data_IF_633510258541
#
_entry.id   IF_633510258541
#
_cell.length_a   1.000
_cell.length_b   1.000
_cell.length_c   1.000
_cell.angle_alpha   90.00
_cell.angle_beta   90.00
_cell.angle_gamma   90.00
#
_symmetry.space_group_name_H-M   'P 1'
#
loop_
_entity.id
_entity.type
_entity.pdbx_description
1 polymer ?
#
# COMPACT_ATOMS: atom_id res chain seq x y z
N UNK A 1 5.66 7.71 1.64
CA UNK A 1 4.49 7.84 2.61
C UNK A 1 5.38 6.66 3.55
N UNK A 2 5.43 6.31 5.01
CA UNK A 2 5.52 5.03 5.54
C UNK A 2 4.58 4.08 5.49
N UNK A 3 4.74 3.16 4.70
CA UNK A 3 4.50 1.57 4.83
C UNK A 3 4.78 0.60 5.69
N UNK A 4 4.08 0.67 6.74
CA UNK A 4 4.35 -0.70 7.90
C UNK A 4 3.93 -2.13 7.71
N UNK A 5 5.29 -3.13 7.45
CA UNK A 5 4.96 -4.23 7.10
C UNK A 5 3.75 -4.38 8.12
N UNK A 6 3.10 -5.20 8.20
CA UNK A 6 1.73 -5.77 8.84
C UNK A 6 1.30 -4.60 10.08
N UNK A 7 0.67 -3.57 9.06
CA UNK A 7 -0.03 -2.63 9.45
C UNK A 7 -2.06 -2.76 9.98
N UNK A 8 -2.33 -4.44 9.22
CA UNK A 8 -3.66 -4.91 9.57
C UNK A 8 -2.97 -5.38 11.23
N UNK A 9 -2.14 -5.23 11.59
CA UNK A 9 -1.60 -6.06 13.47
C UNK A 9 -1.75 -4.76 14.14
N UNK A 10 -1.76 -3.26 13.45
CA UNK A 10 -2.08 -2.29 14.34
C UNK A 10 -2.79 -2.68 15.17
N UNK A 11 -2.22 -2.34 16.93
CA UNK A 11 -3.43 -2.61 18.16
C UNK A 11 -4.70 -1.16 17.99
N UNK A 12 -3.46 0.08 17.51
CA UNK A 12 -4.56 0.90 18.41
C UNK A 12 -5.58 1.26 17.05
N UNK A 13 -6.75 0.90 17.43
CA UNK A 13 -7.81 1.37 16.52
C UNK A 13 -7.87 2.42 15.23
N UNK A 14 -7.61 3.42 16.33
CA UNK A 14 -7.60 5.18 15.59
C UNK A 14 -6.39 5.02 14.65
N UNK A 15 -5.25 4.56 14.74
CA UNK A 15 -4.19 4.80 14.39
C UNK A 15 -4.34 3.77 12.88
N UNK A 16 -4.96 2.65 13.22
CA UNK A 16 -5.41 1.59 11.76
C UNK A 16 -6.33 1.99 10.76
N UNK A 17 -7.44 2.82 11.38
CA UNK A 17 -8.55 3.30 10.84
C UNK A 17 -7.87 4.75 10.25
N UNK A 18 -7.40 5.41 10.50
CA UNK A 18 -6.13 6.31 9.73
C UNK A 18 -5.64 5.89 8.82
N UNK A 19 -4.79 4.68 8.60
CA UNK A 19 -3.88 3.71 7.80
C UNK A 19 -4.71 3.45 6.78
N UNK A 20 -5.97 2.80 7.14
CA UNK A 20 -7.15 2.39 6.05
C UNK A 20 -7.91 3.65 5.41
N UNK A 21 -8.26 4.78 5.66
CA UNK A 21 -8.36 5.94 5.01
C UNK A 21 -7.48 6.30 4.26
N UNK A 22 -6.36 6.23 4.47
CA UNK A 22 -4.83 6.69 3.67
C UNK A 22 -4.87 6.24 2.44
N UNK A 23 -5.05 4.75 2.57
CA UNK A 23 -4.88 3.58 1.96
C UNK A 23 -5.84 3.87 0.34
N UNK A 24 -7.21 4.13 1.20
CA UNK A 24 -8.12 4.33 0.63
C UNK A 24 -7.74 5.54 -0.83
N UNK A 25 -7.43 6.44 -0.19
CA UNK A 25 -7.04 7.92 -0.95
C UNK A 25 -5.82 7.26 -2.18
N UNK A 26 -4.63 6.66 -1.87
CA UNK A 26 -3.86 5.86 -2.40
C UNK A 26 -4.69 5.03 -3.69
N UNK A 27 -5.45 3.95 -3.43
CA UNK A 27 -6.53 3.73 -4.46
C UNK A 27 -7.06 4.26 -5.64
N UNK A 28 -7.57 5.33 -4.77
CA UNK A 28 -8.24 5.87 -5.93
C UNK A 28 -7.75 6.73 -6.43
N UNK A 29 -6.43 7.64 -5.99
CA UNK A 29 -5.34 8.55 -6.87
C UNK A 29 -4.43 7.10 -7.95
N UNK A 30 -4.51 6.32 -7.75
CA UNK A 30 -4.42 5.16 -8.73
C UNK A 30 -3.09 4.69 -8.91
N UNK A 31 -2.04 5.44 -7.48
CA UNK A 31 -1.13 4.54 -7.00
C UNK A 31 -0.74 3.15 -7.06
N UNK A 32 -1.60 2.38 -6.80
CA UNK A 32 -1.45 1.06 -6.29
C UNK A 32 -2.40 0.10 -8.03
N UNK A 33 -1.35 -0.18 -9.07
CA UNK A 33 -2.32 -0.86 -10.00
C UNK A 33 -2.99 -2.01 -9.62
N UNK A 34 -4.48 -1.67 -9.70
CA UNK A 34 -5.41 -2.84 -9.28
C UNK A 34 -5.98 -3.32 -10.85
N UNK A 35 -6.15 -4.80 -10.44
CA UNK A 35 -7.30 -5.13 -11.40
C UNK A 35 -8.74 -4.63 -11.52
N UNK A 36 -9.67 -4.80 -11.61
CA UNK A 36 -11.32 -4.96 -11.81
C UNK A 36 -11.50 -5.55 -10.33
N UNK A 37 -11.48 -6.99 -10.49
CA UNK A 37 -11.79 -7.96 -9.51
C UNK A 37 -11.72 -7.01 -8.14
N UNK A 38 -10.24 -6.88 -7.82
CA UNK A 38 -9.28 -6.10 -6.99
C UNK A 38 -9.80 -4.67 -6.46
N UNK A 39 -10.31 -4.04 -7.52
CA UNK A 39 -10.89 -2.88 -7.06
C UNK A 39 -12.27 -2.90 -6.61
N UNK A 40 -13.03 -3.88 -7.02
CA UNK A 40 -14.72 -4.54 -6.73
C UNK A 40 -14.67 -4.84 -5.12
N UNK A 41 -13.89 -6.15 -5.06
CA UNK A 41 -13.28 -6.27 -3.78
C UNK A 41 -13.53 -5.34 -2.62
N UNK A 42 -11.92 -4.05 -2.78
CA UNK A 42 -12.02 -3.24 -1.96
C UNK A 42 -12.83 -2.44 -1.71
N UNK A 43 -13.66 -2.12 -2.80
CA UNK A 43 -15.16 -1.13 -3.12
C UNK A 43 -15.51 -1.60 -1.84
N UNK A 44 -15.87 -3.04 -1.82
CA UNK A 44 -16.91 -3.82 -0.97
C UNK A 44 -16.69 -3.95 0.39
N UNK A 45 -15.00 -3.77 0.85
CA UNK A 45 -14.59 -3.92 1.99
C UNK A 45 -14.32 -2.58 3.06
N UNK A 46 -14.20 -1.50 1.86
CA UNK A 46 -14.36 -0.37 2.12
C UNK A 46 -16.14 0.50 3.04
N UNK A 47 -16.74 -0.19 2.15
CA UNK A 47 -17.80 0.36 2.76
C UNK A 47 -18.96 -0.43 4.01
N UNK A 48 -17.95 -2.04 4.03
CA UNK A 48 -18.58 -2.97 5.21
C UNK A 48 -17.21 -2.54 6.53
N UNK A 49 -16.28 -1.69 6.36
CA UNK A 49 -16.09 -1.01 7.28
C UNK A 49 -16.00 0.32 7.71
N UNK A 50 -16.91 1.30 6.89
CA UNK A 50 -17.44 2.28 7.19
C UNK A 50 -18.78 2.62 7.49
N UNK A 51 -19.91 1.41 7.26
CA UNK A 51 -20.96 1.78 7.36
C UNK A 51 -21.79 -0.02 8.38
N UNK A 52 -20.60 -0.88 8.65
CA UNK A 52 -21.30 -2.37 8.85
C UNK A 52 -22.02 -2.99 7.95
N UNK A 53 -22.48 -4.10 8.31
CA UNK A 53 -23.29 -4.87 7.59
C UNK A 53 -24.30 -4.06 6.45
N UNK A 54 -24.73 -4.15 5.37
CA UNK A 54 -25.67 -3.48 4.61
C UNK A 54 -27.28 -3.89 4.96
N UNK A 55 -27.63 -2.39 5.28
CA UNK A 55 -29.17 -2.36 5.47
C UNK A 55 -29.71 -1.84 4.36
N UNK A 56 -31.00 -2.08 3.49
CA UNK A 56 -31.64 -1.96 2.60
C UNK A 56 -31.84 -0.34 2.10
N UNK A 57 -31.14 0.23 3.42
CA UNK A 57 -31.79 1.92 3.26
C UNK A 57 -30.60 2.67 2.16
N UNK A 58 -31.00 3.86 1.67
CA UNK A 58 -30.12 5.02 0.64
C UNK A 58 -29.48 5.27 1.26
N UNK A 59 -28.38 5.24 2.11
CA UNK A 59 -27.04 5.94 3.17
C UNK A 59 -26.03 5.30 1.67
N UNK A 60 -26.21 3.84 1.85
CA UNK A 60 -24.60 3.17 0.81
C UNK A 60 -24.82 3.42 -0.13
N UNK A 61 -26.00 3.50 -1.11
CA UNK A 61 -26.11 3.31 -2.55
C UNK A 61 -26.01 5.23 -3.29
N UNK A 62 -26.39 5.84 -1.97
CA UNK A 62 -26.33 7.77 -2.24
C UNK A 62 -24.31 7.96 -1.89
N UNK A 63 -24.07 7.47 -0.78
CA UNK A 63 -22.54 7.23 -0.24
C UNK A 63 -21.57 6.86 -1.80
N UNK A 64 -22.05 5.93 -2.26
CA UNK A 64 -21.43 5.18 -3.80
C UNK A 64 -21.20 6.55 -4.71
N UNK A 65 -22.15 7.28 -4.87
CA UNK A 65 -22.17 8.52 -5.67
C UNK A 65 -21.53 9.46 -5.64
N UNK A 66 -21.38 9.69 -3.99
CA UNK A 66 -20.81 10.86 -3.60
C UNK A 66 -19.56 10.79 -3.07
N UNK A 67 -18.88 9.57 -3.21
CA UNK A 67 -17.49 8.86 -2.64
C UNK A 67 -16.50 7.90 -4.14
N UNK A 68 -15.67 8.62 -4.39
CA UNK A 68 -14.80 7.59 -5.06
C UNK A 68 -14.47 6.74 -4.36
N UNK A 69 -14.74 5.42 -5.12
CA UNK A 69 -14.75 4.18 -4.23
C UNK A 69 -13.48 3.34 -5.28
N UNK A 70 -12.94 3.79 -6.73
CA UNK A 70 -12.19 2.80 -7.42
C UNK A 70 -11.30 4.06 -8.49
N UNK A 71 -9.95 3.43 -8.83
CA UNK A 71 -9.02 4.35 -9.02
C UNK A 71 -9.64 5.11 -10.53
N UNK A 72 -8.97 6.28 -10.37
CA UNK A 72 -9.86 7.18 -11.65
C UNK A 72 -9.27 7.23 -12.44
N UNK A 73 -8.21 6.10 -12.78
CA UNK A 73 -8.21 5.05 -14.45
C UNK A 73 -9.01 4.31 -14.99
N UNK A 74 -9.61 3.76 -13.74
CA UNK A 74 -10.72 3.07 -14.27
C UNK A 74 -12.07 3.43 -14.47
N UNK A 75 -11.95 4.77 -14.04
CA UNK A 75 -13.51 5.42 -14.13
C UNK A 75 -13.75 6.25 -15.37
N UNK A 76 -13.31 5.92 -16.79
CA UNK A 76 -13.39 6.27 -17.81
C UNK A 76 -14.53 6.57 -18.36
N UNK A 77 -15.11 5.22 -18.34
CA UNK A 77 -16.13 4.71 -19.28
C UNK A 77 -17.26 4.39 -17.93
N UNK A 78 -18.51 5.67 -18.17
CA UNK A 78 -19.74 5.38 -17.08
C UNK A 78 -20.09 4.24 -17.08
N UNK A 79 -20.47 3.19 -18.29
CA UNK A 79 -20.67 1.61 -18.54
C UNK A 79 -19.82 0.45 -17.33
N UNK A 80 -18.58 1.15 -17.29
CA UNK A 80 -17.69 0.40 -16.87
C UNK A 80 -17.57 0.06 -15.19
N UNK A 81 -17.89 1.60 -15.20
CA UNK A 81 -18.00 2.52 -13.80
C UNK A 81 -19.31 1.33 -13.11
N UNK A 82 -20.63 1.72 -13.95
CA UNK A 82 -21.77 1.09 -13.23
C UNK A 82 -21.83 -0.40 -12.78
N UNK A 83 -21.38 -1.18 -14.13
CA UNK A 83 -20.79 -2.42 -13.52
C UNK A 83 -20.04 -2.73 -12.11
N UNK A 84 -18.79 -2.09 -12.19
CA UNK A 84 -18.07 -1.80 -11.27
C UNK A 84 -18.76 -2.05 -9.51
N UNK A 85 -19.53 -0.67 -9.83
CA UNK A 85 -20.25 -0.37 -9.01
C UNK A 85 -21.27 -1.30 -8.07
N UNK A 86 -22.36 -2.17 -9.48
CA UNK A 86 -23.32 -2.91 -8.80
C UNK A 86 -22.79 -4.56 -8.45
N UNK A 87 -21.48 -5.06 -8.81
CA UNK A 87 -20.88 -5.77 -8.21
C UNK A 87 -20.31 -5.61 -7.23
N UNK A 88 -20.03 -4.40 -6.40
CA UNK A 88 -19.32 -3.63 -5.58
C UNK A 88 -20.15 -3.97 -4.09
N UNK A 89 -21.58 -3.25 -5.22
CA UNK A 89 -22.94 -3.69 -3.94
C UNK A 89 -22.99 -4.93 -3.24
N UNK A 90 -23.17 -5.95 -4.57
CA UNK A 90 -23.33 -7.31 -4.90
C UNK A 90 -22.19 -8.06 -3.42
N UNK A 91 -21.23 -7.55 -3.71
CA UNK A 91 -20.16 -8.22 -2.57
C UNK A 91 -19.95 -7.58 -1.50
N UNK A 92 -20.74 -6.32 -1.17
CA UNK A 92 -21.18 -5.63 0.30
C UNK A 92 -22.18 -6.90 0.69
N UNK A 93 -22.87 -6.86 0.11
CA UNK A 93 -24.27 -7.72 0.71
C UNK A 93 -23.94 -8.65 1.29
N UNK A 94 -22.51 -9.68 0.77
CA UNK A 94 -22.55 -10.69 0.76
C UNK A 94 -20.66 -10.61 2.00
N UNK A 95 -20.81 -9.81 2.32
CA UNK A 95 -19.98 -9.08 3.57
C UNK A 95 -20.90 -9.29 5.09
N UNK A 96 -22.23 -9.27 5.02
CA UNK A 96 -23.05 -9.36 6.35
C UNK A 96 -22.35 -10.13 7.69
N UNK A 97 -22.59 -9.84 8.64
CA UNK A 97 -21.83 -10.33 9.32
C UNK A 97 -20.58 -9.94 9.85
N UNK A 98 -19.69 -9.64 8.94
CA UNK A 98 -18.35 -9.46 8.99
C UNK A 98 -17.91 -7.98 9.78
N UNK A 99 -17.57 -7.80 11.05
CA UNK A 99 -17.38 -6.73 12.25
C UNK A 99 -16.63 -5.78 11.30
N UNK A 100 -17.02 -4.68 11.00
CA UNK A 100 -16.44 -3.38 10.36
C UNK A 100 -14.36 -3.56 10.81
N UNK A 101 -14.12 -3.58 11.97
CA UNK A 101 -12.51 -3.64 12.13
C UNK A 101 -12.20 -5.01 11.67
N UNK A 102 -12.65 -6.38 11.43
CA UNK A 102 -12.34 -7.13 9.95
C UNK A 102 -12.16 -6.83 8.89
N UNK A 103 -13.27 -6.10 8.38
CA UNK A 103 -13.68 -5.34 6.88
C UNK A 103 -11.98 -5.00 6.77
N UNK A 104 -11.96 -3.59 7.95
CA UNK A 104 -10.82 -2.77 7.82
C UNK A 104 -9.44 -3.35 7.60
N UNK A 105 -9.04 -4.58 8.88
CA UNK A 105 -7.99 -5.59 8.30
C UNK A 105 -7.85 -6.23 7.07
N UNK A 106 -8.65 -6.32 6.95
CA UNK A 106 -8.79 -7.23 5.56
C UNK A 106 -8.14 -6.54 4.07
N UNK A 107 -8.81 -5.45 4.42
CA UNK A 107 -8.81 -4.27 3.46
C UNK A 107 -7.25 -3.63 3.35
N UNK A 108 -6.74 -3.51 4.60
CA UNK A 108 -5.16 -3.26 4.87
C UNK A 108 -4.30 -4.94 4.32
N UNK A 109 -4.49 -5.90 4.50
CA UNK A 109 -3.95 -6.79 4.59
C UNK A 109 -3.83 -7.26 2.38
N UNK A 110 -5.14 -7.06 2.35
CA UNK A 110 -5.23 -6.98 0.45
C UNK A 110 -4.57 -6.55 -0.04
N UNK A 111 -4.52 -5.19 0.15
CA UNK A 111 -3.15 -4.20 -0.49
C UNK A 111 -1.66 -4.37 0.13
N UNK A 112 -1.80 -4.89 1.04
CA UNK A 112 -0.45 -5.07 1.48
C UNK A 112 0.35 -6.01 0.42
N UNK A 113 -0.57 -6.95 0.30
CA UNK A 113 -0.15 -8.12 -1.22
C UNK A 113 -0.15 -7.45 -2.37
N UNK A 114 -0.47 -6.41 -2.72
CA UNK A 114 -0.64 -6.02 -3.87
C UNK A 114 0.76 -5.61 -4.44
N UNK A 115 0.75 -5.63 -5.79
CA UNK A 115 2.42 -4.69 -6.82
C UNK A 115 2.42 -3.55 -6.41
N UNK A 116 3.33 -3.40 -5.95
CA UNK A 116 3.45 -1.33 -5.76
C UNK A 116 3.09 -0.86 -4.84
N UNK A 117 2.45 -1.89 -3.44
CA UNK A 117 2.37 -1.38 -2.12
C UNK A 117 3.78 -1.22 -1.30
N UNK A 118 3.92 -0.10 -0.67
CA UNK A 118 5.07 0.32 -0.28
C UNK A 118 6.12 0.70 -1.29
N UNK A 119 5.65 0.91 -2.53
CA UNK A 119 7.19 1.06 -3.43
C UNK A 119 6.63 2.63 -4.48
N UNK A 120 7.67 3.78 -3.70
CA UNK A 120 7.75 4.64 -4.42
C UNK A 120 9.06 4.30 -5.12
N UNK A 121 8.48 4.93 -6.63
CA UNK A 121 9.60 4.90 -7.38
C UNK A 121 9.65 5.47 -8.21
N UNK A 122 10.96 6.55 -9.12
CA UNK A 122 11.59 7.37 -10.07
C UNK A 122 11.77 6.94 -10.82
N UNK A 123 11.72 7.43 -12.14
CA UNK A 123 12.44 7.45 -13.60
C UNK A 123 13.93 7.51 -13.48
N UNK A 124 14.73 6.43 -13.64
CA UNK A 124 16.28 6.83 -13.86
C UNK A 124 16.81 5.66 -15.10
N UNK A 125 18.16 6.41 -15.24
CA UNK A 125 19.08 5.54 -15.73
C UNK A 125 20.06 5.19 -15.03
N UNK A 126 20.84 3.67 -15.89
CA UNK A 126 22.19 3.24 -15.09
C UNK A 126 23.02 4.16 -15.58
N UNK A 127 24.32 3.54 -15.79
CA UNK A 127 26.18 4.02 -16.05
C UNK A 127 25.34 3.96 -17.26
N UNK A 128 24.77 3.02 -18.08
CA UNK A 128 24.75 2.15 -19.55
C UNK A 128 23.75 2.83 -20.44
N UNK A 129 23.14 4.43 -19.34
CA UNK A 129 22.05 4.62 -20.35
C UNK A 129 20.80 3.93 -20.18
N UNK A 130 20.88 2.94 -19.65
CA UNK A 130 19.53 1.75 -19.64
C UNK A 130 18.27 2.10 -18.57
N UNK A 131 17.61 2.38 -19.39
CA UNK A 131 15.96 2.78 -18.63
C UNK A 131 15.36 2.00 -17.50
N UNK A 132 15.25 2.76 -16.51
CA UNK A 132 14.57 2.00 -15.44
C UNK A 132 14.10 2.85 -14.22
N UNK A 133 12.91 1.86 -13.23
CA UNK A 133 12.89 2.35 -12.48
C UNK A 133 13.19 2.43 -11.01
N UNK A 134 14.14 3.50 -10.63
CA UNK A 134 14.36 2.77 -9.06
C UNK A 134 13.50 3.52 -7.88
N UNK A 135 13.39 2.56 -7.16
CA UNK A 135 12.26 2.68 -5.88
C UNK A 135 12.99 2.11 -4.54
N UNK A 136 12.32 2.63 -3.54
CA UNK A 136 12.48 1.61 -1.98
C UNK A 136 11.08 0.40 -2.36
N UNK A 137 11.37 -0.50 -1.48
CA UNK A 137 10.14 -1.27 -0.89
C UNK A 137 10.47 -1.69 0.63
N UNK A 138 9.91 -2.50 1.33
CA UNK A 138 9.81 -2.90 3.17
C UNK A 138 11.11 -3.38 3.37
N UNK A 139 11.45 -4.14 2.42
CA UNK A 139 13.17 -4.84 2.72
C UNK A 139 14.22 -4.24 1.62
N UNK A 140 14.19 -3.45 1.25
CA UNK A 140 14.82 -2.19 0.42
C UNK A 140 15.12 -1.56 -0.48
N UNK A 141 15.93 -1.30 -2.03
CA UNK A 141 15.78 -0.54 -2.62
C UNK A 141 15.48 -1.74 -3.82
N UNK A 142 14.95 -0.86 -5.25
CA UNK A 142 15.02 -2.02 -6.41
C UNK A 142 15.08 -0.79 -7.23
N UNK A 143 15.65 -1.66 -8.69
CA UNK A 143 15.82 -1.11 -10.01
C UNK A 143 15.46 -1.74 -10.49
N UNK A 144 14.39 -1.52 -11.31
CA UNK A 144 13.44 -2.45 -12.41
C UNK A 144 13.53 -2.22 -13.97
N UNK A 145 14.52 -2.24 -14.42
CA UNK A 145 14.51 -2.20 -16.16
C UNK A 145 13.10 -1.98 -17.04
N UNK A 146 13.68 -1.12 -17.82
CA UNK A 146 12.52 -1.03 -18.89
C UNK A 146 12.88 -2.09 -19.84
N UNK A 147 13.56 -2.80 -20.24
CA UNK A 147 14.20 -3.19 -21.28
C UNK A 147 14.29 -4.93 -21.35
N UNK A 148 14.29 -5.86 -20.52
CA UNK A 148 14.02 -7.19 -20.78
C UNK A 148 15.69 -7.64 -19.57
N UNK A 149 15.67 -6.53 -18.59
CA UNK A 149 16.89 -6.94 -17.98
C UNK A 149 15.96 -7.54 -16.49
N UNK A 150 16.42 -8.56 -15.43
CA UNK A 150 16.30 -8.68 -14.71
C UNK A 150 16.27 -7.24 -13.13
N UNK A 151 15.25 -7.41 -12.49
CA UNK A 151 15.31 -6.23 -11.30
C UNK A 151 16.17 -6.85 -10.36
N UNK A 152 16.79 -5.41 -10.02
CA UNK A 152 17.78 -6.00 -9.78
C UNK A 152 17.39 -5.24 -7.42
N UNK A 153 17.55 -5.80 -6.85
CA UNK A 153 17.35 -5.92 -5.44
C UNK A 153 18.44 -5.44 -4.53
N UNK A 154 18.54 -4.56 -3.55
CA UNK A 154 19.24 -3.95 -2.85
C UNK A 154 18.71 -4.03 -1.20
N UNK A 155 19.11 -5.42 -0.61
CA UNK A 155 18.40 -5.39 0.60
C UNK A 155 18.69 -4.09 1.74
N UNK A 156 18.39 -3.67 2.72
CA UNK A 156 18.48 -2.84 3.68
C UNK A 156 19.22 -3.14 4.78
N UNK A 157 19.88 -4.24 4.77
CA UNK A 157 21.17 -4.76 5.39
C UNK A 157 22.05 -5.16 4.45
N UNK A 158 22.12 -5.13 3.60
CA UNK A 158 23.35 -5.04 2.15
C UNK A 158 24.00 -3.52 1.88
N UNK A 159 23.22 -2.83 1.89
CA UNK A 159 23.13 -1.21 1.99
C UNK A 159 24.05 -0.57 2.88
N UNK A 160 25.52 -0.20 2.70
CA UNK A 160 26.31 0.31 3.62
C UNK A 160 26.24 1.26 3.33
N UNK A 161 26.00 2.40 2.34
CA UNK A 161 26.03 3.65 2.27
C UNK A 161 25.05 3.94 0.94
N UNK A 162 23.82 5.13 0.88
CA UNK A 162 23.42 5.58 -0.54
C UNK A 162 24.06 6.94 -0.18
N UNK A 163 24.70 7.51 -1.21
CA UNK A 163 25.33 8.50 -1.69
C UNK A 163 24.62 9.58 -2.57
N UNK A 164 24.75 10.54 -3.12
CA UNK A 164 23.74 11.76 -4.20
C UNK A 164 24.78 12.61 -4.47
N UNK A 165 25.23 12.99 -5.77
CA UNK A 165 25.49 14.29 -6.47
C UNK A 165 25.29 14.57 -7.68
N UNK A 166 24.33 15.60 -7.81
CA UNK A 166 23.61 16.75 -8.46
C UNK A 166 22.47 15.31 -8.46
N UNK A 167 22.16 15.25 -9.98
CA UNK A 167 20.97 14.23 -10.62
C UNK A 167 21.53 12.46 -10.14
N UNK A 168 22.88 12.39 -9.96
CA UNK A 168 23.27 10.63 -9.56
C UNK A 168 23.12 10.41 -7.81
N UNK A 169 22.22 9.03 -8.16
CA UNK A 169 22.03 8.32 -6.90
C UNK A 169 23.11 7.41 -6.92
N UNK A 170 24.04 6.94 -5.76
CA UNK A 170 24.69 6.07 -5.52
C UNK A 170 24.61 5.16 -4.27
N UNK A 171 24.55 3.49 -5.39
CA UNK A 171 24.23 2.48 -3.73
C UNK A 171 25.71 1.92 -4.11
N UNK A 172 26.11 1.59 -2.09
CA UNK A 172 26.94 0.91 -1.77
C UNK A 172 26.84 0.15 -0.75
N UNK A 173 26.74 -0.96 -1.82
CA UNK A 173 26.39 -2.23 -1.16
C UNK A 173 28.28 -2.95 -0.51
N UNK A 174 27.90 -4.06 0.26
CA UNK A 174 29.42 -4.93 0.93
C UNK A 174 30.37 -5.35 -0.30
N UNK A 175 29.02 -5.69 -1.55
CA UNK A 175 29.42 -6.28 -2.66
C UNK A 175 30.02 -5.31 -4.19
N UNK A 176 29.27 -4.11 -4.37
CA UNK A 176 28.80 -3.39 -5.24
C UNK A 176 28.85 -2.04 -4.74
N UNK A 177 29.52 -1.22 -6.05
CA UNK A 177 28.75 0.58 -6.03
C UNK A 177 28.06 0.49 -7.34
N UNK A 178 26.91 1.41 -7.29
CA UNK A 178 26.02 1.08 -8.46
C UNK A 178 25.59 2.81 -8.79
N UNK A 179 25.71 3.45 -9.76
CA UNK A 179 25.07 3.91 -9.87
C UNK A 179 23.71 4.90 -10.71
N UNK A 180 22.94 5.79 -10.52
CA UNK A 180 21.85 6.10 -11.17
C UNK A 180 21.44 6.99 -11.41
N UNK A 181 21.26 7.93 -12.49
CA UNK A 181 21.12 8.74 -13.35
C UNK A 181 19.11 9.29 -13.44
N UNK A 182 18.92 10.10 -12.17
CA UNK A 182 17.59 10.36 -11.92
C UNK A 182 17.02 11.71 -12.80
N UNK A 183 15.76 12.02 -13.03
CA UNK A 183 15.73 13.06 -14.18
C UNK A 183 16.40 14.42 -13.42
N UNK A 184 16.22 14.79 -12.37
CA UNK A 184 16.41 15.97 -11.42
C UNK A 184 17.33 15.98 -10.07
N UNK A 185 18.25 16.74 -9.65
CA UNK A 185 19.37 16.99 -8.59
C UNK A 185 17.83 17.05 -7.06
N UNK A 186 16.91 17.46 -7.26
CA UNK A 186 15.86 17.06 -6.39
C UNK A 186 14.96 15.71 -5.96
N UNK A 187 15.07 15.32 -7.32
CA UNK A 187 14.56 14.05 -6.96
C UNK A 187 15.61 13.03 -6.74
N UNK A 188 16.54 13.17 -7.34
CA UNK A 188 17.99 12.04 -6.26
C UNK A 188 17.84 12.87 -4.81
N UNK A 189 17.53 14.07 -4.78
CA UNK A 189 17.80 13.93 -2.76
C UNK A 189 17.24 14.04 -2.28
N UNK A 190 15.41 13.60 -2.55
CA UNK A 190 14.83 13.20 -1.84
C UNK A 190 14.79 11.66 -1.65
N UNK A 191 14.98 10.87 -2.91
CA UNK A 191 15.17 9.37 -2.90
C UNK A 191 16.14 9.25 -1.79
N UNK A 192 17.25 9.81 -1.91
CA UNK A 192 18.27 9.44 -1.10
C UNK A 192 17.61 9.57 0.75
N UNK A 193 17.15 10.71 0.55
CA UNK A 193 16.76 11.35 1.95
C UNK A 193 15.33 9.75 2.50
N UNK A 194 14.59 9.76 1.87
CA UNK A 194 13.55 8.73 1.91
C UNK A 194 14.06 7.12 1.83
N UNK A 195 15.17 6.97 1.04
CA UNK A 195 15.54 5.73 1.82
C UNK A 195 16.30 5.82 2.99
N UNK A 196 17.27 6.89 3.19
CA UNK A 196 18.00 6.83 4.78
C UNK A 196 16.94 6.37 5.66
N UNK A 197 15.78 7.50 5.50
CA UNK A 197 14.63 6.79 6.85
C UNK A 197 14.09 5.20 6.76
N UNK A 198 13.78 5.37 5.35
CA UNK A 198 13.15 3.80 5.70
C UNK A 198 14.66 2.69 6.25
N UNK A 199 15.70 3.13 5.80
CA UNK A 199 17.18 2.03 6.61
C UNK A 199 16.91 2.32 8.00
N UNK A 200 16.20 3.59 8.73
CA UNK A 200 16.59 3.89 9.92
C UNK A 200 15.82 2.71 10.22
N UNK A 201 14.21 2.89 9.79
CA UNK A 201 12.97 2.28 10.82
C UNK A 201 13.07 0.79 10.33
N UNK A 202 13.62 0.36 9.33
CA UNK A 202 14.04 -0.74 9.40
C UNK A 202 15.11 -1.44 10.29
N UNK A 203 16.07 -1.00 10.88
CA UNK A 203 16.83 -1.07 11.74
C UNK A 203 16.40 -0.63 13.00
N UNK A 204 15.46 -0.03 13.07
CA UNK A 204 14.98 0.09 14.60
C UNK A 204 13.95 -1.15 15.17
N UNK A 205 12.82 -1.69 13.66
CA UNK A 205 12.08 -2.76 13.95
C UNK A 205 12.92 -4.08 14.04
N UNK A 206 14.12 -3.95 13.57
CA UNK A 206 14.78 -5.32 13.95
C UNK A 206 15.48 -5.74 15.13
N UNK A 207 16.12 -4.27 15.57
CA UNK A 207 16.62 -4.03 16.88
C UNK A 207 15.72 -4.20 18.12
N UNK A 208 14.83 -3.98 18.08
CA UNK A 208 13.24 -4.14 18.60
C UNK A 208 11.99 -4.56 18.43
N UNK A 209 12.33 -6.19 18.65
CA UNK A 209 10.80 -7.16 18.75
C UNK A 209 9.98 -6.39 19.50
N UNK A 210 9.16 -4.96 18.88
CA UNK A 210 7.90 -4.76 19.15
C UNK A 210 6.72 -5.62 20.12
N UNK A 211 6.88 -5.90 21.22
CA UNK A 211 5.87 -6.22 22.49
C UNK A 211 4.85 -6.16 22.21
N UNK A 212 4.35 -5.78 21.21
CA UNK A 212 3.03 -4.86 20.74
C UNK A 212 1.96 -5.60 19.45
N UNK A 213 2.94 -6.71 18.85
CA UNK A 213 1.97 -7.29 17.61
C UNK A 213 1.02 -8.28 18.70
N UNK A 214 -0.19 -8.02 18.77
CA UNK A 214 -0.96 -8.81 19.58
C UNK A 214 -1.98 -9.40 18.44
N UNK A 215 -1.49 -10.42 18.14
CA UNK A 215 -2.04 -11.26 16.64
C UNK A 215 -3.73 -11.54 16.86
N UNK A 216 -4.33 -10.60 16.08
CA UNK A 216 -5.87 -10.31 15.87
C UNK A 216 -6.50 -11.32 15.75
N UNK A 217 -5.83 -12.45 15.10
CA UNK A 217 -6.27 -13.65 15.13
C UNK A 217 -7.31 -14.44 15.40
N UNK A 218 -7.36 -13.79 16.49
CA UNK A 218 -7.96 -14.45 17.62
C UNK A 218 -9.42 -13.36 18.42
N UNK A 219 -9.90 -13.01 17.42
CA UNK A 219 -11.41 -12.36 17.73
C UNK A 219 -12.18 -14.12 18.32
N UNK A 220 -12.52 -14.35 19.37
CA UNK A 220 -13.01 -16.06 19.51
C UNK A 220 -14.69 -15.39 18.81
N UNK A 221 -15.01 -16.42 17.76
CA UNK A 221 -16.39 -16.81 17.73
C UNK A 221 -16.86 -16.94 18.75
N UNK A 222 -18.33 -16.40 19.02
CA UNK A 222 -18.93 -16.71 20.07
C UNK A 222 -18.32 -15.43 21.84
N UNK A 223 -18.92 -14.49 21.82
CA UNK A 223 -19.70 -14.25 23.16
C UNK A 223 -20.38 -13.70 23.46
N UNK A 224 -22.00 -14.71 23.41
CA UNK A 224 -22.91 -14.24 24.31
C UNK A 224 -22.30 -13.79 25.90
N UNK A 225 -22.40 -12.30 26.23
CA UNK A 225 -22.79 -12.01 27.68
C UNK A 225 -23.70 -10.99 27.68
N UNK A 226 -24.61 -11.54 28.04
CA UNK A 226 -25.80 -10.51 29.16
C UNK A 226 -25.11 -9.82 29.46
N UNK A 227 -25.91 -8.66 29.23
CA UNK A 227 -26.28 -7.82 30.57
C UNK A 227 -28.11 -7.24 30.11
N UNK A 228 -29.02 -7.42 30.69
CA UNK A 228 -30.07 -7.06 31.79
C UNK A 228 -30.36 -5.47 31.71
#
# INVERSE_FOLDING_TARGET
MFYIPGAHKLADEVARFQYFLQLKNDIVDGRIPLSVDQAVRLSALSLQAEFDDYQEDKNAQDYFKDNALFPKTMCKDETTVTEMMHEALNCYINLHGVHHVKAEINYIKDIQMMDGYGMDYYAAKDEKGRELYLGTFYQGMFARYLHGEATVFFRWNEIARLNQSKKTLEIDTSKSSSQYHMEDSDTAKYVRRFGLLQQKFYRMNKTTPSSSVVDLNEFPETSNMYIS
#
